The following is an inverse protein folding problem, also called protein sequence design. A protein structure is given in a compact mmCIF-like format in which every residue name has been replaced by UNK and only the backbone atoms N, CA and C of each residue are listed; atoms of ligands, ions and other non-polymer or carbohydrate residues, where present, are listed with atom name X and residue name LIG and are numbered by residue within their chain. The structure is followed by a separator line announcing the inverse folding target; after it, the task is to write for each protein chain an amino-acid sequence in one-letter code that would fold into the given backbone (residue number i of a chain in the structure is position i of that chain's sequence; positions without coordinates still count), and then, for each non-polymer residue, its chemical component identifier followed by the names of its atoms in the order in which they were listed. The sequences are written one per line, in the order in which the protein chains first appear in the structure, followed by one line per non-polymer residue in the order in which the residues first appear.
data_IF_209041628845
#
_entry.id   IF_209041628845
#
_cell.length_a   1.000
_cell.length_b   1.000
_cell.length_c   1.000
_cell.angle_alpha   90.00
_cell.angle_beta   90.00
_cell.angle_gamma   90.00
#
_symmetry.space_group_name_H-M   'P 1'
#
loop_
_entity.id
_entity.type
_entity.pdbx_description
1 polymer ?
#
# COMPACT_ATOMS: atom_id res chain seq x y z
N UNK A 1 -2.85 -17.94 -18.09
CA UNK A 1 -3.82 -17.22 -17.97
C UNK A 1 -4.13 -17.23 -16.49
N UNK A 2 -4.62 -17.72 -15.72
CA UNK A 2 -5.65 -17.96 -14.42
C UNK A 2 -4.48 -16.70 -12.99
N UNK A 3 -3.18 -17.04 -13.06
CA UNK A 3 -2.55 -16.21 -12.50
C UNK A 3 -2.42 -14.66 -13.21
N UNK A 4 -2.47 -14.44 -13.48
CA UNK A 4 -2.48 -12.55 -14.83
C UNK A 4 -4.10 -12.42 -14.03
N UNK A 5 -5.43 -13.37 -14.05
CA UNK A 5 -6.44 -12.73 -13.50
C UNK A 5 -6.45 -12.35 -11.55
N UNK A 6 -5.32 -13.42 -10.91
CA UNK A 6 -5.53 -13.28 -10.21
C UNK A 6 -4.47 -11.79 -9.39
N UNK A 7 -3.61 -11.58 -10.45
CA UNK A 7 -2.80 -10.29 -9.84
C UNK A 7 -3.84 -9.21 -10.49
N UNK A 8 -4.29 -9.57 -11.40
CA UNK A 8 -5.44 -8.05 -11.78
C UNK A 8 -6.63 -8.08 -10.73
N UNK A 9 -7.23 -8.72 -10.81
CA UNK A 9 -8.80 -8.93 -9.40
C UNK A 9 -7.63 -8.47 -7.86
N UNK A 10 -6.62 -8.87 -7.71
CA UNK A 10 -6.23 -8.78 -6.50
C UNK A 10 -5.54 -6.97 -6.26
N UNK A 11 -4.98 -6.46 -7.49
CA UNK A 11 -4.26 -5.05 -8.03
C UNK A 11 -5.70 -4.16 -7.90
N UNK A 12 -7.15 -4.20 -8.71
CA UNK A 12 -7.48 -3.57 -8.29
C UNK A 12 -8.41 -3.76 -7.56
N UNK A 13 -8.75 -4.49 -6.57
CA UNK A 13 -9.27 -4.30 -5.56
C UNK A 13 -8.41 -3.58 -4.19
N UNK A 14 -7.13 -4.11 -4.20
CA UNK A 14 -6.18 -2.85 -3.52
C UNK A 14 -6.01 -1.58 -3.70
N UNK A 15 -6.08 -1.23 -5.28
CA UNK A 15 -6.12 0.25 -5.72
C UNK A 15 -7.03 0.72 -5.53
N UNK A 16 -8.49 0.15 -5.76
CA UNK A 16 -9.67 1.11 -5.57
C UNK A 16 -10.00 0.92 -3.47
N UNK A 17 -9.25 0.15 -2.98
CA UNK A 17 -9.45 0.56 -1.78
C UNK A 17 -8.33 1.97 -1.08
N UNK A 18 -7.20 1.69 -1.69
CA UNK A 18 -6.39 2.75 -1.42
C UNK A 18 -7.01 3.71 -2.38
N UNK A 19 -7.14 4.50 -3.18
CA UNK A 19 -8.42 4.98 -3.54
C UNK A 19 -9.31 5.85 -2.67
N UNK A 20 -10.02 4.59 -1.97
CA UNK A 20 -11.35 5.13 -1.19
C UNK A 20 -10.45 6.08 0.10
N UNK A 21 -9.45 4.97 0.89
CA UNK A 21 -8.75 5.63 1.95
C UNK A 21 -8.10 7.22 1.43
N UNK A 22 -7.34 7.24 0.48
CA UNK A 22 -7.07 8.50 0.27
C UNK A 22 -8.39 9.36 0.00
N UNK A 23 -9.00 9.31 -0.46
CA UNK A 23 -10.38 10.14 -0.90
C UNK A 23 -10.85 10.57 0.25
N UNK A 24 -11.01 10.42 1.65
CA UNK A 24 -11.68 10.12 3.08
C UNK A 24 -10.72 10.85 4.05
N UNK A 25 -9.28 10.49 4.18
CA UNK A 25 -8.15 10.18 4.54
C UNK A 25 -7.07 11.49 4.42
N UNK A 26 -6.88 11.49 3.11
CA UNK A 26 -5.95 12.61 2.80
C UNK A 26 -6.74 14.19 2.82
N UNK A 27 -6.33 14.69 3.76
CA UNK A 27 -6.39 15.72 3.94
C UNK A 27 -5.11 16.66 3.70
N UNK A 28 -5.34 18.31 2.88
CA UNK A 28 -4.63 19.21 2.88
C UNK A 28 -4.43 20.18 3.73
N UNK A 29 -5.28 19.66 5.06
CA UNK A 29 -5.09 20.47 6.28
C UNK A 29 -4.41 20.17 7.14
N UNK A 30 -4.50 18.54 7.14
CA UNK A 30 -3.37 18.18 8.26
C UNK A 30 -2.36 18.01 8.38
N UNK A 31 -1.39 18.58 7.33
CA UNK A 31 -0.25 18.25 7.04
C UNK A 31 0.15 16.97 6.08
N UNK A 32 -0.46 15.63 6.46
CA UNK A 32 -0.12 14.40 6.71
C UNK A 32 -1.15 13.81 5.72
N UNK A 33 -1.04 13.34 4.68
CA UNK A 33 -1.64 11.95 4.29
C UNK A 33 -2.01 10.89 5.04
N UNK A 34 -2.59 11.03 5.77
CA UNK A 34 -2.95 9.57 6.72
C UNK A 34 -3.40 8.38 6.13
N UNK A 35 -4.38 8.68 4.11
CA UNK A 35 -4.97 7.41 3.70
C UNK A 35 -3.54 6.70 3.22
N UNK A 36 -2.71 7.63 1.75
CA UNK A 36 -1.29 6.91 2.31
C UNK A 36 -0.38 6.42 2.78
N UNK A 37 -0.38 6.56 4.01
CA UNK A 37 -0.04 6.28 5.32
C UNK A 37 -0.50 4.74 6.15
N UNK A 38 -1.86 4.71 5.94
CA UNK A 38 -2.47 3.77 6.66
C UNK A 38 -1.99 2.35 5.79
N UNK A 39 -2.31 2.91 4.18
CA UNK A 39 -2.54 1.81 3.30
C UNK A 39 -0.77 1.20 3.08
N UNK A 40 -0.02 1.72 3.21
CA UNK A 40 1.23 1.53 3.37
C UNK A 40 1.71 0.93 4.46
N UNK A 41 1.28 1.03 5.56
CA UNK A 41 2.00 0.35 6.94
C UNK A 41 0.81 -1.16 6.93
N UNK A 42 -0.27 -0.62 6.69
CA UNK A 42 -1.64 -2.31 6.60
C UNK A 42 -1.33 -3.18 5.21
N UNK A 43 -0.71 -2.46 4.55
CA UNK A 43 -0.51 -3.74 3.28
C UNK A 43 1.09 -3.92 3.44
N UNK A 44 1.86 -3.36 3.80
CA UNK A 44 3.36 -4.35 4.62
C UNK A 44 3.16 -5.12 5.46
N UNK A 45 2.43 -4.85 6.64
CA UNK A 45 2.27 -5.55 7.52
C UNK A 45 1.72 -6.89 7.10
N UNK A 46 0.33 -6.89 6.58
CA UNK A 46 -0.13 -7.83 5.43
C UNK A 46 0.77 -8.52 4.33
N UNK A 47 1.65 -8.09 3.82
CA UNK A 47 2.84 -8.87 2.78
C UNK A 47 3.48 -9.61 3.72
N UNK A 48 3.56 -8.91 4.94
CA UNK A 48 4.96 -9.87 5.84
C UNK A 48 4.36 -11.31 6.57
N UNK A 49 2.43 -10.84 6.65
CA UNK A 49 2.38 -12.07 7.19
C UNK A 49 1.58 -12.78 6.45
N UNK A 50 1.31 -12.28 5.19
CA UNK A 50 1.10 -13.78 4.07
C UNK A 50 2.69 -14.31 3.72
N UNK A 51 3.66 -13.70 3.36
CA UNK A 51 4.84 -14.42 2.97
C UNK A 51 5.43 -15.37 3.85
N UNK A 52 5.36 -14.67 5.68
CA UNK A 52 5.39 -15.47 6.39
C UNK A 52 5.27 -16.76 6.81
N UNK A 53 3.30 -16.88 6.64
CA UNK A 53 2.57 -17.74 6.61
C UNK A 53 3.20 -19.11 5.30
N UNK A 54 3.12 -18.35 4.23
CA UNK A 54 3.60 -19.23 3.11
C UNK A 54 5.21 -19.59 3.08
N UNK A 55 6.00 -19.21 4.15
CA UNK A 55 7.48 -19.86 4.21
C UNK A 55 7.29 -20.88 5.06
N UNK A 56 6.43 -20.64 6.10
CA UNK A 56 6.29 -21.52 7.32
C UNK A 56 6.18 -23.01 7.35
N UNK A 57 4.51 -22.95 6.76
CA UNK A 57 4.02 -24.41 6.65
C UNK A 57 3.53 -25.07 5.19
N UNK A 58 3.83 -24.13 3.98
CA UNK A 58 2.94 -24.30 2.87
C UNK A 58 1.59 -23.87 2.70
N UNK A 59 1.04 -23.29 3.89
CA UNK A 59 -0.59 -22.58 4.36
C UNK A 59 -1.08 -22.62 2.84
N UNK A 60 -0.01 -21.82 2.76
CA UNK A 60 -0.30 -20.70 1.29
C UNK A 60 0.06 -21.23 0.25
N UNK A 61 -1.14 -21.28 -0.82
CA UNK A 61 -0.67 -21.62 -1.92
C UNK A 61 -0.36 -20.92 -2.71
N UNK A 62 0.53 -21.17 -3.91
CA UNK A 62 1.47 -19.69 -4.66
C UNK A 62 0.35 -19.05 -5.99
N UNK A 63 -0.93 -19.52 -5.95
CA UNK A 63 -2.31 -18.96 -6.06
C UNK A 63 -2.78 -17.81 -5.30
N UNK A 64 -2.72 -17.97 -3.81
CA UNK A 64 -2.87 -16.81 -2.35
C UNK A 64 -2.23 -16.17 -2.62
N UNK A 65 -0.78 -16.51 -2.94
CA UNK A 65 0.48 -15.70 -3.03
C UNK A 65 0.53 -14.23 -3.80
N UNK A 66 -0.17 -14.85 -5.28
CA UNK A 66 -0.29 -14.13 -6.14
C UNK A 66 -1.42 -13.18 -6.05
N UNK A 67 -2.55 -13.77 -5.65
CA UNK A 67 -3.71 -12.93 -5.33
C UNK A 67 -3.42 -11.88 -4.37
N UNK A 68 -2.58 -12.08 -3.37
CA UNK A 68 -2.75 -11.12 -2.12
C UNK A 68 -1.64 -10.30 -1.64
N UNK A 69 -0.46 -10.88 -2.48
CA UNK A 69 0.85 -10.48 -1.83
C UNK A 69 1.06 -9.36 -3.22
N UNK A 70 1.30 -9.96 -4.32
CA UNK A 70 1.41 -9.53 -5.57
C UNK A 70 0.10 -9.11 -6.14
N UNK A 71 -0.73 -8.91 -6.10
CA UNK A 71 -2.06 -8.25 -6.05
C UNK A 71 -2.29 -7.46 -5.30
N UNK A 72 -3.50 -8.11 -4.51
CA UNK A 72 -4.20 -6.72 -3.44
C UNK A 72 -2.85 -6.06 -2.54
N UNK A 73 -1.91 -6.57 -2.23
CA UNK A 73 -1.01 -5.86 -1.38
C UNK A 73 -0.22 -4.55 -2.55
N UNK A 74 -0.03 -5.25 -3.78
CA UNK A 74 0.90 -4.42 -4.93
C UNK A 74 0.05 -2.87 -5.17
N UNK A 75 -1.85 -3.42 -5.32
CA UNK A 75 -1.81 -2.31 -5.37
C UNK A 75 -2.63 -1.31 -4.50
N UNK A 76 -2.69 -1.88 -3.39
CA UNK A 76 -2.82 -0.95 -2.22
C UNK A 76 -1.80 -0.85 -1.33
N UNK A 77 -0.38 -0.58 -1.15
CA UNK A 77 0.50 0.02 -0.91
C UNK A 77 0.59 0.85 -2.56
N UNK A 78 1.33 1.81 -2.13
CA UNK A 78 1.87 2.99 -3.33
C UNK A 78 3.10 3.78 -2.88
N UNK A 79 4.38 3.59 -3.60
CA UNK A 79 5.88 4.04 -3.30
C UNK A 79 5.52 5.50 -4.26
N UNK A 80 4.94 5.42 -5.03
CA UNK A 80 4.63 7.29 -6.19
C UNK A 80 3.92 7.91 -5.26
N UNK A 81 2.84 7.71 -4.52
CA UNK A 81 2.16 8.53 -3.97
C UNK A 81 3.18 9.01 -2.88
N UNK A 82 3.69 8.41 -1.80
CA UNK A 82 4.16 8.57 -0.71
C UNK A 82 5.67 9.53 -1.29
N UNK A 83 6.11 8.81 -2.58
CA UNK A 83 7.80 9.81 -2.51
C UNK A 83 6.92 11.19 -3.52
N UNK A 84 6.03 11.54 -3.69
CA UNK A 84 5.62 13.10 -3.97
C UNK A 84 4.88 13.21 -3.07
N UNK A 85 5.11 13.01 -2.18
CA UNK A 85 4.26 13.77 -0.80
C UNK A 85 4.90 14.46 -0.03
N UNK A 86 6.64 13.61 0.04
CA UNK A 86 7.38 13.93 0.44
C UNK A 86 8.00 14.76 0.05
N UNK A 87 8.27 14.86 -1.88
CA UNK A 87 9.00 15.95 -2.46
C UNK A 87 7.75 17.09 -2.39
N UNK A 88 6.62 17.35 -1.86
CA UNK A 88 5.69 18.53 -1.61
C UNK A 88 6.07 18.80 -0.02
N UNK A 89 6.53 18.20 0.72
CA UNK A 89 7.31 18.72 1.94
C UNK A 89 8.01 19.81 1.89
N UNK A 90 9.12 18.63 1.10
CA UNK A 90 10.86 19.05 1.40
C UNK A 90 10.40 20.43 0.14
N UNK A 91 9.71 20.85 -0.80
CA UNK A 91 9.20 22.03 -1.74
C UNK A 91 8.88 23.24 -0.82
N UNK A 92 8.29 22.65 0.13
CA UNK A 92 7.15 23.45 1.32
C UNK A 92 8.82 23.98 2.03
N UNK A 93 8.95 23.38 2.80
CA UNK A 93 10.23 23.91 3.68
C UNK A 93 9.66 23.21 4.93
N UNK A 94 8.69 22.60 4.72
CA UNK A 94 8.60 21.98 6.40
C UNK A 94 8.60 19.99 6.16
N UNK A 95 10.23 20.59 6.86
CA UNK A 95 11.04 19.20 7.57
C UNK A 95 10.46 18.38 8.46
N UNK A 96 9.82 19.03 9.27
CA UNK A 96 9.08 18.49 10.63
C UNK A 96 8.13 17.00 10.05
N UNK A 97 6.90 17.57 9.15
CA UNK A 97 6.14 16.58 8.94
C UNK A 97 6.88 15.32 7.81
N UNK A 98 7.81 16.34 7.07
CA UNK A 98 8.75 15.58 6.16
C UNK A 98 9.83 14.23 7.65
N UNK A 99 10.42 14.41 8.18
CA UNK A 99 10.98 13.43 9.22
C UNK A 99 9.97 12.60 9.89
N UNK A 100 8.70 13.59 10.27
CA UNK A 100 7.69 12.24 10.78
C UNK A 100 6.84 11.45 9.84
N UNK A 101 6.98 11.42 8.19
CA UNK A 101 6.23 11.19 7.34
C UNK A 101 7.46 10.02 6.93
N UNK A 102 7.90 10.23 6.87
CA UNK A 102 9.94 9.44 6.13
C UNK A 102 9.54 8.09 6.94
#
# INVERSE_FOLDING_TARGET
MKQLLLVFIGGGIGSVLRYVLGKYLNSYQTGIPYGTFIANILGSLLIGIILGLAAKNNSISQNHTLLLATGFCGGFTTFSAFAYENHIFLKAGDFTSFAMYT
#
